data_IF_421690917750
#
_entry.id   IF_421690917750
#
_cell.length_a   1.000
_cell.length_b   1.000
_cell.length_c   1.000
_cell.angle_alpha   90.00
_cell.angle_beta   90.00
_cell.angle_gamma   90.00
#
_symmetry.space_group_name_H-M   'P 1'
#
loop_
_entity.id
_entity.type
_entity.pdbx_description
1 polymer ?
#
# COMPACT_ATOMS: atom_id res chain seq x y z
N UNK A 1 17.18 9.60 -14.12
CA UNK A 1 17.43 7.93 -14.70
C UNK A 1 16.99 8.36 -15.87
N UNK A 2 17.83 8.44 -16.85
CA UNK A 2 17.02 8.12 -18.55
C UNK A 2 16.22 6.65 -18.25
N UNK A 3 14.68 6.93 -18.73
CA UNK A 3 14.42 5.46 -18.38
C UNK A 3 14.95 4.75 -19.69
N UNK A 4 15.31 5.31 -20.87
CA UNK A 4 15.49 4.70 -22.04
C UNK A 4 16.90 4.31 -22.08
N UNK A 5 17.68 3.97 -20.92
CA UNK A 5 18.94 3.53 -20.56
C UNK A 5 19.06 2.45 -19.82
N UNK A 6 17.38 1.81 -19.39
CA UNK A 6 17.10 0.79 -18.35
C UNK A 6 16.25 -0.42 -19.21
N UNK A 7 16.61 -1.81 -19.20
CA UNK A 7 15.92 -3.08 -19.73
C UNK A 7 14.77 -3.14 -18.65
N UNK A 8 13.06 -2.30 -18.43
CA UNK A 8 12.27 -3.26 -17.72
C UNK A 8 12.03 -4.47 -18.04
N UNK A 9 11.67 -5.06 -17.07
CA UNK A 9 11.74 -6.53 -16.97
C UNK A 9 10.29 -6.60 -15.61
N UNK A 10 9.24 -7.35 -16.37
CA UNK A 10 7.78 -7.77 -15.13
C UNK A 10 8.38 -8.97 -14.70
N UNK A 11 8.51 -9.08 -13.81
CA UNK A 11 8.74 -10.25 -12.43
C UNK A 11 8.09 -10.11 -11.54
N UNK A 12 7.81 -11.26 -11.03
CA UNK A 12 7.17 -11.65 -9.12
C UNK A 12 8.45 -11.44 -8.23
N UNK A 13 8.14 -10.98 -7.09
CA UNK A 13 9.33 -10.83 -6.12
C UNK A 13 9.85 -12.25 -5.93
N UNK A 14 9.67 -13.46 -5.95
CA UNK A 14 10.33 -14.32 -5.37
C UNK A 14 11.45 -14.76 -6.95
N UNK A 15 10.48 -14.49 -8.06
CA UNK A 15 11.62 -14.36 -9.02
C UNK A 15 12.87 -13.75 -9.22
N UNK A 16 12.65 -12.07 -8.85
CA UNK A 16 13.44 -11.00 -8.53
C UNK A 16 14.32 -11.20 -7.77
N UNK A 17 14.36 -12.15 -6.58
CA UNK A 17 15.45 -12.51 -5.63
C UNK A 17 16.07 -13.69 -6.47
N UNK A 18 15.78 -14.60 -7.16
CA UNK A 18 16.18 -15.37 -7.52
C UNK A 18 17.01 -14.94 -8.74
N UNK A 19 16.96 -14.12 -9.16
CA UNK A 19 17.25 -13.57 -10.59
C UNK A 19 18.28 -12.42 -10.27
N UNK A 20 18.37 -11.43 -9.42
CA UNK A 20 19.06 -11.11 -8.47
C UNK A 20 20.32 -11.58 -7.70
N UNK A 21 20.03 -12.62 -7.31
CA UNK A 21 21.25 -13.78 -6.77
C UNK A 21 22.30 -14.06 -7.51
N UNK A 22 21.58 -14.70 -8.89
CA UNK A 22 22.39 -14.69 -10.16
C UNK A 22 22.86 -14.22 -10.99
N UNK A 23 22.82 -12.74 -10.80
CA UNK A 23 23.05 -11.88 -11.24
C UNK A 23 22.61 -11.53 -12.72
N UNK A 24 21.36 -11.14 -12.77
CA UNK A 24 20.67 -11.51 -14.08
C UNK A 24 20.04 -10.25 -14.31
N UNK A 25 19.90 -9.89 -13.14
CA UNK A 25 18.98 -8.11 -12.73
C UNK A 25 20.29 -7.20 -11.92
N UNK A 26 20.40 -5.77 -12.22
CA UNK A 26 21.45 -4.92 -11.74
C UNK A 26 20.58 -4.45 -10.17
N UNK A 27 19.16 -4.45 -10.29
CA UNK A 27 18.33 -3.79 -9.13
C UNK A 27 16.65 -4.32 -9.62
N UNK A 28 15.95 -4.37 -8.76
CA UNK A 28 14.68 -4.65 -8.67
C UNK A 28 13.72 -3.68 -7.50
N UNK A 29 12.62 -3.15 -8.27
CA UNK A 29 11.88 -2.64 -7.22
C UNK A 29 10.51 -3.84 -6.50
N UNK A 30 11.05 -3.72 -5.24
CA UNK A 30 10.16 -5.31 -4.36
C UNK A 30 9.38 -4.51 -3.52
N UNK A 31 9.14 -5.45 -2.90
CA UNK A 31 8.20 -5.42 -1.00
C UNK A 31 8.52 -6.83 -0.23
N UNK A 32 8.24 -6.25 0.57
CA UNK A 32 8.78 -7.56 1.76
C UNK A 32 8.19 -8.56 1.44
N UNK A 33 8.48 -9.72 1.91
CA UNK A 33 9.58 -10.26 2.30
C UNK A 33 10.85 -10.25 1.41
N UNK A 34 10.41 -9.81 -0.08
CA UNK A 34 11.44 -10.68 -1.56
C UNK A 34 12.91 -9.15 -1.07
N UNK A 35 12.42 -7.84 -0.63
CA UNK A 35 12.96 -7.34 -0.08
C UNK A 35 14.12 -7.17 0.35
N UNK A 36 13.89 -7.73 1.91
CA UNK A 36 14.95 -7.96 2.92
C UNK A 36 15.46 -9.03 2.18
N UNK A 37 15.31 -10.02 1.26
CA UNK A 37 15.55 -11.36 0.56
C UNK A 37 17.00 -10.81 -0.33
N UNK A 38 16.40 -9.59 -0.72
CA UNK A 38 18.01 -9.28 -1.90
C UNK A 38 18.86 -8.41 -1.15
N UNK A 39 18.65 -7.84 -0.28
CA UNK A 39 19.43 -7.31 0.82
C UNK A 39 20.49 -7.84 1.66
N UNK A 40 20.03 -8.98 2.22
CA UNK A 40 20.34 -10.26 2.84
C UNK A 40 21.62 -10.93 1.64
N UNK A 41 21.44 -11.02 0.25
CA UNK A 41 22.13 -11.57 -0.46
C UNK A 41 23.33 -10.66 -0.98
N UNK A 42 23.64 -9.59 -0.47
CA UNK A 42 24.57 -8.26 -0.87
C UNK A 42 24.03 -7.20 -0.90
N UNK A 43 22.89 -7.05 -1.54
CA UNK A 43 21.80 -5.84 -1.94
C UNK A 43 22.09 -4.86 -1.04
N UNK A 44 21.79 -3.46 -1.57
CA UNK A 44 22.04 -2.36 -0.82
C UNK A 44 20.80 -1.72 -1.36
N UNK A 45 19.71 -0.51 -0.73
CA UNK A 45 18.78 -0.39 -1.09
C UNK A 45 19.01 1.19 -1.61
N UNK A 46 18.64 1.70 -2.70
CA UNK A 46 18.97 2.60 -3.55
C UNK A 46 17.86 3.79 -3.68
N UNK A 47 16.55 3.58 -2.69
CA UNK A 47 15.59 4.98 -3.18
C UNK A 47 14.69 4.34 -1.78
N UNK A 48 14.73 5.51 -0.81
CA UNK A 48 13.43 4.72 0.29
C UNK A 48 12.17 5.46 -0.35
N UNK A 49 11.27 4.85 0.38
CA UNK A 49 9.87 5.51 0.33
C UNK A 49 9.15 6.36 0.78
N UNK A 50 10.53 6.75 1.28
CA UNK A 50 9.73 8.20 1.78
C UNK A 50 11.02 9.62 0.67
N UNK A 51 11.36 9.17 0.03
CA UNK A 51 11.72 9.85 -1.04
C UNK A 51 11.25 10.02 -2.20
N UNK A 52 10.52 8.88 -2.32
CA UNK A 52 9.17 8.71 -3.63
C UNK A 52 8.17 9.73 -2.97
N UNK A 53 7.69 9.71 -1.51
CA UNK A 53 6.73 10.27 -1.53
C UNK A 53 7.20 11.98 -1.15
N UNK A 54 7.89 12.30 -0.96
CA UNK A 54 8.30 13.53 -1.20
C UNK A 54 8.84 14.16 -2.39
N UNK A 55 9.03 13.38 -3.54
CA UNK A 55 8.34 13.68 -5.08
C UNK A 55 7.41 14.01 -5.37
N UNK A 56 6.17 13.69 -4.66
CA UNK A 56 4.62 13.67 -4.88
C UNK A 56 4.02 12.00 -5.53
N UNK A 57 4.91 11.30 -4.98
CA UNK A 57 4.32 9.70 -5.56
C UNK A 57 4.14 8.97 -4.64
N UNK A 58 3.22 9.34 -3.55
CA UNK A 58 2.73 8.78 -2.74
C UNK A 58 2.26 7.44 -3.34
N UNK A 59 2.65 6.25 -2.60
CA UNK A 59 1.86 4.88 -2.81
C UNK A 59 1.02 4.59 -1.09
N UNK A 60 0.55 4.14 -1.25
CA UNK A 60 -0.15 3.19 -0.17
C UNK A 60 -1.25 2.39 -0.59
N UNK A 61 -1.43 1.61 0.45
CA UNK A 61 -2.38 -0.17 0.54
C UNK A 61 -3.62 0.65 0.56
N UNK A 62 -4.47 -0.55 -0.35
CA UNK A 62 -6.17 0.06 -0.29
C UNK A 62 -7.06 -1.11 0.16
N UNK A 63 -8.09 -1.45 0.77
CA UNK A 63 -8.68 -1.97 0.83
C UNK A 63 -9.59 -1.78 -0.86
N UNK A 64 -9.98 -2.96 -1.17
CA UNK A 64 -10.73 -2.78 -2.72
C UNK A 64 -11.78 -3.89 -2.12
N UNK A 65 -12.66 -3.65 -2.75
CA UNK A 65 -14.31 -4.39 -2.94
C UNK A 65 -15.10 -4.58 -3.66
N UNK A 66 -15.75 -5.28 -4.66
CA UNK A 66 -16.58 -5.69 -5.86
C UNK A 66 -17.74 -4.76 -5.38
N UNK A 67 -18.28 -4.10 -5.98
CA UNK A 67 -19.56 -3.36 -6.18
C UNK A 67 -20.90 -4.50 -5.45
N UNK A 68 -21.28 -5.76 -6.05
CA UNK A 68 -21.71 -6.23 -6.08
C UNK A 68 -21.64 -6.63 -4.10
N UNK A 69 -20.47 -7.05 -3.77
CA UNK A 69 -20.63 -7.79 -2.39
C UNK A 69 -20.55 -6.26 -1.60
N UNK A 70 -20.17 -5.13 -1.76
CA UNK A 70 -20.71 -3.89 -1.40
C UNK A 70 -21.72 -3.99 -0.78
N UNK A 71 -23.15 -3.93 -1.79
CA UNK A 71 -24.54 -3.52 -1.47
C UNK A 71 -24.76 -5.09 -1.17
N UNK A 72 -24.57 -6.29 -1.28
CA UNK A 72 -24.73 -7.34 -1.01
C UNK A 72 -24.79 -7.36 0.52
N UNK A 73 -23.76 -7.26 0.77
CA UNK A 73 -23.55 -7.59 2.33
C UNK A 73 -22.57 -6.42 3.29
N UNK A 74 -23.73 -5.41 3.38
CA UNK A 74 -23.26 -3.76 4.24
C UNK A 74 -22.69 -4.71 5.49
N UNK A 75 -23.36 -5.22 6.27
CA UNK A 75 -22.84 -5.56 7.60
C UNK A 75 -21.49 -6.49 7.50
N UNK A 76 -21.54 -7.08 6.60
CA UNK A 76 -19.72 -7.97 6.91
C UNK A 76 -18.97 -6.71 6.28
N UNK A 77 -18.93 -5.54 5.74
CA UNK A 77 -17.85 -4.61 5.48
C UNK A 77 -18.04 -3.70 6.36
N UNK A 78 -19.04 -3.12 7.44
CA UNK A 78 -19.07 -2.34 8.57
C UNK A 78 -18.52 -3.43 9.58
N UNK A 79 -18.42 -4.63 9.45
CA UNK A 79 -17.85 -5.77 10.66
C UNK A 79 -16.36 -5.53 10.37
N UNK A 80 -15.89 -5.78 9.03
CA UNK A 80 -14.57 -5.80 8.60
C UNK A 80 -14.03 -3.88 8.95
N UNK A 81 -14.50 -3.14 8.63
CA UNK A 81 -13.88 -1.74 8.93
C UNK A 81 -13.38 -1.92 10.16
N UNK A 82 -14.56 -2.00 11.01
CA UNK A 82 -14.08 -1.73 12.65
C UNK A 82 -13.72 -2.64 13.03
N UNK A 83 -13.34 -3.62 12.70
CA UNK A 83 -12.21 -5.16 13.48
C UNK A 83 -10.72 -3.92 12.51
N UNK A 84 -10.96 -3.65 11.55
CA UNK A 84 -9.39 -2.95 11.22
C UNK A 84 -9.25 -1.65 12.03
N UNK A 85 -10.13 -0.61 11.55
CA UNK A 85 -10.05 0.33 12.64
C UNK A 85 -9.48 -0.01 14.32
N UNK A 86 -10.16 -0.80 14.67
CA UNK A 86 -9.70 -1.03 16.04
C UNK A 86 -8.28 -2.38 16.24
N UNK A 87 -8.01 -2.95 15.03
CA UNK A 87 -6.51 -3.38 14.96
C UNK A 87 -5.85 -2.62 14.65
N UNK A 88 -5.94 -1.20 14.07
CA UNK A 88 -4.98 -0.03 14.35
C UNK A 88 -4.81 0.51 15.20
N UNK A 89 -5.82 0.76 15.98
CA UNK A 89 -5.80 1.31 17.42
C UNK A 89 -4.91 0.69 18.74
N UNK A 90 -4.93 -0.59 18.25
CA UNK A 90 -4.35 -1.57 19.28
C UNK A 90 -2.85 -1.50 18.82
N UNK A 91 -2.25 -1.56 17.57
CA UNK A 91 -1.25 -1.87 17.35
C UNK A 91 -0.42 -0.22 17.21
N UNK A 92 -1.15 0.73 17.26
CA UNK A 92 -0.50 2.12 17.95
C UNK A 92 -0.51 1.92 19.23
N UNK A 93 -1.37 1.36 20.09
CA UNK A 93 -0.84 1.46 21.50
C UNK A 93 0.04 0.37 22.00
N UNK A 94 -0.10 -0.86 21.29
CA UNK A 94 0.55 -1.85 22.05
C UNK A 94 1.63 -2.83 20.89
N UNK A 95 2.54 -1.36 20.33
CA UNK A 95 3.51 -1.81 19.48
C UNK A 95 3.89 -3.50 19.32
N UNK A 96 4.66 -3.18 20.38
CA UNK A 96 5.72 -4.50 20.65
C UNK A 96 4.74 -5.74 20.66
N UNK A 97 3.64 -5.77 21.15
CA UNK A 97 2.45 -7.23 20.81
C UNK A 97 2.16 -7.25 19.80
N UNK A 98 1.48 -6.56 18.78
CA UNK A 98 1.20 -6.68 17.72
C UNK A 98 2.38 -7.31 16.79
N UNK A 99 3.63 -6.73 16.91
CA UNK A 99 4.68 -7.24 16.28
C UNK A 99 4.73 -8.69 16.48
N UNK A 100 4.60 -9.18 17.95
CA UNK A 100 4.95 -10.36 17.99
C UNK A 100 3.87 -11.33 17.22
N UNK A 101 2.44 -10.69 17.45
CA UNK A 101 1.27 -11.61 16.45
C UNK A 101 1.22 -11.44 15.32
N UNK A 102 1.81 -10.44 14.45
CA UNK A 102 2.18 -10.29 13.21
C UNK A 102 3.23 -11.24 12.49
N UNK A 103 4.85 -11.49 13.23
CA UNK A 103 5.81 -11.76 13.14
C UNK A 103 5.26 -13.31 12.95
N UNK A 104 4.61 -14.06 13.81
CA UNK A 104 4.02 -15.69 13.97
C UNK A 104 3.04 -15.41 12.77
N UNK A 105 2.66 -14.81 12.09
CA UNK A 105 1.74 -15.08 10.98
C UNK A 105 2.39 -14.73 9.63
N UNK A 106 3.11 -13.82 9.46
CA UNK A 106 3.97 -13.69 8.34
C UNK A 106 5.48 -14.10 7.82
N UNK A 107 5.73 -15.37 9.34
CA UNK A 107 6.37 -15.99 9.35
C UNK A 107 8.25 -15.68 9.67
N UNK A 108 8.42 -14.59 10.10
CA UNK A 108 9.57 -13.44 10.58
C UNK A 108 9.86 -13.19 12.09
N UNK A 109 10.70 -12.94 12.74
CA UNK A 109 11.04 -12.31 13.48
C UNK A 109 10.48 -10.90 14.08
N UNK A 110 10.17 -11.13 15.64
CA UNK A 110 9.49 -9.50 16.23
C UNK A 110 10.36 -8.64 15.73
N UNK A 111 11.66 -8.72 15.58
CA UNK A 111 12.47 -7.48 15.82
C UNK A 111 12.61 -7.36 14.34
N UNK A 112 12.65 -8.10 13.38
CA UNK A 112 12.57 -8.10 11.92
C UNK A 112 11.07 -7.18 11.46
N UNK A 113 10.08 -8.10 12.09
CA UNK A 113 8.28 -7.41 11.86
C UNK A 113 8.54 -5.75 12.63
N UNK A 114 9.06 -5.49 13.71
CA UNK A 114 9.16 -3.87 14.35
C UNK A 114 9.99 -3.28 12.94
N UNK A 115 11.24 -3.71 12.42
CA UNK A 115 11.97 -2.72 11.67
C UNK A 115 10.69 -2.34 9.83
N UNK A 116 9.85 -3.39 10.25
CA UNK A 116 9.24 -3.27 8.67
C UNK A 116 8.47 -2.49 9.14
N UNK A 117 7.29 -2.77 10.44
CA UNK A 117 6.08 -2.16 10.66
C UNK A 117 6.56 -0.54 11.27
N UNK A 118 7.97 -0.43 11.46
CA UNK A 118 8.77 1.08 11.43
C UNK A 118 8.36 2.02 10.17
N UNK A 119 8.78 1.41 8.68
CA UNK A 119 8.78 2.03 8.20
C UNK A 119 7.35 2.14 7.54
N UNK A 120 6.08 1.68 7.52
CA UNK A 120 4.94 2.20 7.32
C UNK A 120 4.17 2.86 8.42
N UNK A 121 2.93 3.53 8.13
CA UNK A 121 2.17 4.27 8.60
C UNK A 121 0.64 3.70 8.68
N UNK A 122 0.17 3.26 9.94
CA UNK A 122 -0.79 3.19 9.91
C UNK A 122 -2.27 4.17 10.58
N UNK A 123 -3.46 4.60 9.45
CA UNK A 123 -4.04 5.81 9.62
C UNK A 123 -5.46 5.40 10.49
N UNK A 124 -5.83 5.81 11.63
CA UNK A 124 -7.03 5.81 12.43
C UNK A 124 -7.96 6.62 10.94
N UNK A 125 -9.29 6.14 12.24
CA UNK A 125 -10.64 6.92 11.37
C UNK A 125 -10.38 8.22 10.94
N UNK A 126 -9.76 8.92 12.16
CA UNK A 126 -10.27 10.31 12.06
C UNK A 126 -9.33 11.27 10.66
N UNK A 127 -7.64 10.18 10.78
CA UNK A 127 -6.68 10.43 9.84
C UNK A 127 -7.35 9.54 8.57
N UNK A 128 -7.57 9.23 8.26
CA UNK A 128 -8.43 8.44 7.18
C UNK A 128 -9.59 9.03 6.25
N UNK A 129 -10.34 9.39 7.50
CA UNK A 129 -11.28 10.24 6.70
C UNK A 129 -10.89 12.22 6.52
N UNK A 130 -9.74 12.34 6.46
CA UNK A 130 -9.19 13.70 6.76
C UNK A 130 -9.76 14.06 4.70
N UNK A 131 -8.76 15.37 4.33
CA UNK A 131 -9.03 15.82 3.45
C UNK A 131 -7.86 15.17 2.75
N UNK A 132 -6.79 14.69 3.48
CA UNK A 132 -5.45 14.43 2.77
C UNK A 132 -5.38 12.94 2.48
N UNK A 133 -6.62 12.45 2.88
CA UNK A 133 -6.75 10.82 2.77
C UNK A 133 -8.37 10.47 1.87
N UNK A 134 -8.89 9.84 2.43
CA UNK A 134 -10.48 9.08 1.51
C UNK A 134 -11.35 10.58 1.79
N UNK A 135 -11.27 11.13 2.50
CA UNK A 135 -12.46 12.37 2.86
C UNK A 135 -13.68 11.79 3.14
N UNK A 136 -14.63 12.15 3.31
CA UNK A 136 -16.26 11.89 3.54
C UNK A 136 -16.99 11.37 2.47
N UNK A 137 -17.92 11.23 2.92
CA UNK A 137 -18.90 10.82 1.40
C UNK A 137 -19.23 11.98 0.98
N UNK A 138 -19.47 13.10 1.58
CA UNK A 138 -20.03 14.34 1.24
C UNK A 138 -18.66 15.34 0.30
N UNK A 139 -17.75 14.92 1.10
CA UNK A 139 -16.20 15.63 0.56
C UNK A 139 -15.55 14.70 0.12
N UNK A 140 -14.91 13.78 -0.74
CA UNK A 140 -13.79 13.06 -1.31
C UNK A 140 -12.60 13.90 -0.63
N UNK A 141 -11.64 13.44 -0.42
CA UNK A 141 -10.32 14.09 -0.21
C UNK A 141 -9.36 13.66 -1.14
N UNK A 142 -7.58 13.73 -1.45
CA UNK A 142 -6.54 13.38 -2.36
C UNK A 142 -6.61 12.35 -2.88
N UNK A 143 -6.81 11.15 -1.97
CA UNK A 143 -6.76 9.83 -2.67
C UNK A 143 -7.32 9.86 -4.12
N UNK A 144 -8.83 10.50 -4.18
CA UNK A 144 -9.67 11.17 -5.17
C UNK A 144 -8.88 11.46 -6.35
N UNK A 145 -7.81 12.26 -6.43
CA UNK A 145 -6.76 12.88 -7.09
C UNK A 145 -5.77 12.42 -7.13
N UNK A 146 -5.48 11.78 -6.30
CA UNK A 146 -3.59 10.39 -6.82
C UNK A 146 -4.64 9.20 -7.58
N UNK A 147 -5.53 8.91 -7.93
CA UNK A 147 -6.10 7.70 -8.37
C UNK A 147 -6.10 8.04 -9.91
N UNK A 148 -6.28 9.14 -9.84
CA UNK A 148 -6.62 9.55 -11.37
C UNK A 148 -5.01 10.33 -11.91
N UNK A 149 -4.18 10.55 -10.82
CA UNK A 149 -2.78 10.79 -11.71
C UNK A 149 -1.80 9.44 -11.87
N UNK A 150 -2.20 8.70 -10.67
CA UNK A 150 -1.67 7.31 -11.07
C UNK A 150 -2.13 7.00 -12.82
N UNK A 151 -3.65 6.41 -13.00
CA UNK A 151 -4.29 6.25 -14.16
C UNK A 151 -3.74 6.90 -15.23
N UNK A 152 -3.57 8.19 -14.99
CA UNK A 152 -2.99 8.91 -15.99
C UNK A 152 -1.63 8.68 -16.44
N UNK A 153 -0.84 8.32 -15.54
CA UNK A 153 0.59 8.05 -15.79
C UNK A 153 0.44 6.82 -15.98
N UNK A 154 -0.26 5.48 -15.97
CA UNK A 154 -0.56 4.27 -16.70
C UNK A 154 -1.12 4.64 -17.89
N UNK A 155 -1.51 5.19 -18.36
CA UNK A 155 -2.23 5.66 -19.37
C UNK A 155 -1.26 5.84 -20.58
N UNK A 156 -0.21 7.22 -20.14
CA UNK A 156 1.00 7.44 -20.58
C UNK A 156 1.95 6.39 -21.02
N UNK A 157 1.98 5.73 -20.01
CA UNK A 157 2.64 4.19 -19.84
C UNK A 157 2.36 3.17 -21.06
N UNK A 158 1.10 3.33 -21.43
CA UNK A 158 0.26 2.30 -22.60
C UNK A 158 -0.26 1.50 -21.82
N UNK A 159 -0.30 1.47 -20.40
CA UNK A 159 -0.85 0.32 -19.30
C UNK A 159 -2.08 0.52 -19.17
N UNK A 160 -3.05 1.14 -19.61
CA UNK A 160 -4.36 1.86 -19.37
C UNK A 160 -4.62 2.27 -21.06
N UNK A 161 -5.84 1.90 -21.15
CA UNK A 161 -6.55 2.32 -22.11
C UNK A 161 -7.00 3.39 -22.62
N UNK A 162 -7.76 3.72 -21.02
CA UNK A 162 -8.34 5.13 -20.98
C UNK A 162 -8.50 5.61 -19.82
N UNK A 163 -8.46 6.96 -19.42
CA UNK A 163 -8.60 7.36 -17.91
C UNK A 163 -9.91 7.79 -17.77
N UNK A 164 -10.44 8.04 -16.63
CA UNK A 164 -11.62 8.44 -16.35
C UNK A 164 -11.43 10.08 -15.82
N UNK A 165 -13.12 10.39 -16.27
CA UNK A 165 -12.97 12.17 -15.55
C UNK A 165 -13.20 12.04 -14.21
N UNK A 166 -13.42 10.99 -13.32
CA UNK A 166 -13.76 11.61 -12.06
C UNK A 166 -13.28 9.79 -11.82
N UNK A 167 -12.75 9.65 -10.12
CA UNK A 167 -12.32 8.17 -9.63
C UNK A 167 -13.27 9.09 -8.27
N UNK A 168 -13.52 9.50 -7.77
CA UNK A 168 -14.46 9.73 -5.86
C UNK A 168 -15.51 8.73 -6.34
N UNK A 169 -16.32 8.73 -7.51
CA UNK A 169 -17.29 7.27 -6.93
C UNK A 169 -16.76 5.90 -6.97
N UNK A 170 -15.36 5.37 -6.64
CA UNK A 170 -15.03 4.49 -6.33
C UNK A 170 -14.49 4.31 -5.09
N UNK A 171 -14.32 5.62 -4.20
CA UNK A 171 -13.83 5.83 -2.69
C UNK A 171 -15.43 5.92 -1.72
N UNK A 172 -15.90 4.54 -0.99
CA UNK A 172 -16.79 4.73 -0.27
C UNK A 172 -16.46 4.89 1.15
N UNK A 173 -16.12 5.72 1.82
CA UNK A 173 -15.89 5.95 3.29
C UNK A 173 -16.80 5.91 4.54
N UNK A 174 -18.03 5.54 3.72
CA UNK A 174 -19.50 5.39 4.65
C UNK A 174 -19.41 4.84 5.93
N UNK A 175 -19.01 3.59 5.77
CA UNK A 175 -18.74 2.71 6.92
C UNK A 175 -18.03 2.71 7.96
N UNK A 176 -16.51 3.99 7.23
CA UNK A 176 -15.87 4.26 8.52
C UNK A 176 -16.33 5.56 9.05
N UNK A 177 -17.03 6.45 8.35
CA UNK A 177 -17.96 7.35 8.87
C UNK A 177 -18.99 7.05 10.45
N UNK A 178 -19.19 5.62 9.91
CA UNK A 178 -20.76 5.02 10.90
C UNK A 178 -19.94 4.36 12.05
N UNK A 179 -18.30 4.54 11.96
CA UNK A 179 -17.60 3.85 13.15
C UNK A 179 -17.52 5.19 14.46
N UNK A 180 -18.56 4.33 15.72
CA UNK A 180 -18.11 5.59 16.70
C UNK A 180 -17.07 5.20 17.73
#
# INVERSE_FOLDING_TARGET
VDARKVTLIDMTGPVAVKAFMEGDIDAACVWEPALFKMIQSGGRFIVPARDIIRAGYETYGVVAVSLRFFHNHPDLIRGFIKALNASTAFHRKNPNESYKLISKKAGLTPEKTAEIMASMEFFLKEEQLSQDWLGTSAAKGKVALNLKQVASFLFKEKMLTRVLDDYGSFIEPVFLEQIK
#
